data_IF_536329949870
#
_entry.id   IF_536329949870
#
_cell.length_a   1.000
_cell.length_b   1.000
_cell.length_c   1.000
_cell.angle_alpha   90.00
_cell.angle_beta   90.00
_cell.angle_gamma   90.00
#
_symmetry.space_group_name_H-M   'P 1'
#
loop_
_entity.id
_entity.type
_entity.pdbx_description
1 polymer ?
#
# COMPACT_ATOMS: atom_id res chain seq x y z
N UNK A 1 6.57 5.58 4.18
CA UNK A 1 7.41 6.54 3.98
C UNK A 1 7.57 7.72 3.57
N UNK A 2 7.49 9.28 4.48
CA UNK A 2 7.47 10.66 3.82
C UNK A 2 8.58 10.74 2.55
N UNK A 3 8.25 11.17 1.19
CA UNK A 3 9.24 11.56 0.45
C UNK A 3 9.07 12.85 -0.31
N UNK A 4 9.90 14.01 0.31
CA UNK A 4 9.94 15.47 -0.33
C UNK A 4 10.15 15.45 -1.38
N UNK A 5 11.16 14.95 -1.79
CA UNK A 5 11.69 15.21 -3.49
C UNK A 5 10.41 14.71 -4.11
N UNK A 6 9.89 14.19 -4.06
CA UNK A 6 8.57 13.87 -5.07
C UNK A 6 7.72 15.43 -5.87
N UNK A 7 8.25 14.89 -7.28
CA UNK A 7 7.20 16.18 -7.90
C UNK A 7 5.40 15.84 -7.56
N UNK A 8 5.00 16.69 -7.33
CA UNK A 8 3.77 16.35 -6.83
C UNK A 8 2.85 17.47 -7.22
N UNK A 9 1.26 17.51 -7.56
CA UNK A 9 -0.13 18.41 -7.40
C UNK A 9 0.24 19.33 -6.48
N UNK A 10 0.18 20.54 -6.72
CA UNK A 10 -0.46 21.88 -5.13
C UNK A 10 -1.46 21.13 -4.56
N UNK A 11 -1.88 20.22 -4.93
CA UNK A 11 -3.41 20.08 -4.10
C UNK A 11 -3.28 18.60 -3.60
N UNK A 12 -2.08 17.86 -3.40
CA UNK A 12 -1.98 16.69 -3.20
C UNK A 12 -0.24 16.50 -2.73
N UNK A 13 0.25 17.46 -1.93
CA UNK A 13 1.71 17.59 -1.57
C UNK A 13 2.61 16.54 -1.36
N UNK A 14 2.13 15.45 -0.28
CA UNK A 14 2.23 15.01 0.76
C UNK A 14 2.86 13.94 0.06
N UNK A 15 4.04 13.07 -0.40
CA UNK A 15 4.30 12.08 -0.88
C UNK A 15 4.49 10.90 -0.18
N UNK A 16 4.02 9.69 0.37
CA UNK A 16 4.24 8.65 0.74
C UNK A 16 4.40 7.62 0.35
N UNK A 17 5.87 7.13 0.48
CA UNK A 17 5.80 5.55 -0.65
C UNK A 17 5.99 4.55 0.68
N UNK A 18 5.61 3.43 0.41
CA UNK A 18 5.49 2.52 0.45
C UNK A 18 5.66 1.17 0.16
N UNK A 19 6.59 0.15 0.83
CA UNK A 19 7.22 -1.25 0.19
C UNK A 19 6.04 -2.21 0.83
N UNK A 20 5.42 -3.14 0.37
CA UNK A 20 4.43 -3.92 0.21
C UNK A 20 4.57 -5.57 -0.35
N UNK A 21 5.18 -6.51 0.58
CA UNK A 21 5.31 -8.19 0.22
C UNK A 21 4.07 -8.47 0.31
N UNK A 22 3.97 -9.49 -0.66
CA UNK A 22 2.37 -10.27 -0.78
C UNK A 22 2.45 -12.13 -0.46
N UNK A 23 2.50 -12.52 0.41
CA UNK A 23 2.98 -13.71 0.62
C UNK A 23 1.98 -14.83 0.35
N UNK A 24 2.09 -16.02 -0.51
CA UNK A 24 1.17 -16.68 -0.75
C UNK A 24 2.01 -18.01 0.51
N UNK A 25 0.96 -18.19 1.35
CA UNK A 25 1.21 -19.49 2.75
C UNK A 25 0.38 -19.96 2.28
N UNK A 26 -0.43 -20.53 1.40
CA UNK A 26 -1.49 -21.47 1.18
C UNK A 26 -0.82 -22.77 0.61
N UNK A 27 -1.05 -23.66 0.42
CA UNK A 27 -0.49 -24.77 -0.67
C UNK A 27 -0.90 -24.56 -2.38
N UNK A 28 -1.76 -23.79 -2.88
CA UNK A 28 -2.20 -23.61 -4.25
C UNK A 28 -1.62 -22.16 -4.67
N UNK A 29 -0.91 -21.66 -5.93
CA UNK A 29 -1.08 -20.98 -6.30
C UNK A 29 -2.35 -20.03 -6.58
N UNK A 30 -1.93 -18.62 -6.16
CA UNK A 30 -3.15 -17.50 -6.06
C UNK A 30 -2.45 -16.49 -6.41
N UNK A 31 -3.44 -15.96 -8.13
CA UNK A 31 -3.15 -14.90 -8.45
C UNK A 31 -4.32 -13.51 -7.72
N UNK A 32 -3.02 -12.43 -7.65
CA UNK A 32 -3.71 -10.97 -7.17
C UNK A 32 -4.35 -10.60 -8.52
N UNK A 33 -5.79 -10.32 -8.49
CA UNK A 33 -6.87 -9.64 -9.56
C UNK A 33 -6.90 -8.16 -9.07
N UNK A 34 -6.66 -8.04 -8.29
CA UNK A 34 -7.53 -6.01 -7.34
C UNK A 34 -7.01 -5.85 -6.30
N UNK A 35 -6.82 -4.48 -6.07
CA UNK A 35 -6.62 -3.87 -4.86
C UNK A 35 -8.18 -2.82 -4.33
N UNK A 36 -8.10 -2.85 -3.00
CA UNK A 36 -9.18 -1.66 -2.79
C UNK A 36 -8.09 -0.82 -1.46
N UNK A 37 -8.12 -0.35 -1.72
CA UNK A 37 -7.60 0.97 -0.10
C UNK A 37 -8.62 1.52 0.02
N UNK A 38 -8.86 2.24 1.49
CA UNK A 38 -8.83 2.78 2.41
C UNK A 38 -8.19 3.62 3.50
N UNK A 39 -8.23 4.69 2.72
CA UNK A 39 -7.35 5.85 3.52
C UNK A 39 -7.75 6.83 4.58
N UNK A 40 -7.79 6.98 5.49
CA UNK A 40 -8.46 8.13 6.35
C UNK A 40 -7.45 8.77 6.87
N UNK A 41 -7.64 10.16 6.44
CA UNK A 41 -6.98 11.30 6.95
C UNK A 41 -6.88 12.02 8.11
N UNK A 42 -5.93 12.72 8.34
CA UNK A 42 -6.18 13.76 9.79
C UNK A 42 -6.95 14.34 9.99
N UNK A 43 -8.15 14.55 9.10
CA UNK A 43 -9.47 15.39 9.33
C UNK A 43 -10.61 14.64 9.53
N UNK A 44 -9.98 13.19 9.39
CA UNK A 44 -11.62 12.17 9.54
C UNK A 44 -11.97 12.05 8.23
N UNK A 45 -11.41 12.25 6.52
CA UNK A 45 -11.88 12.29 5.86
C UNK A 45 -11.21 10.79 5.08
N UNK A 46 -12.67 9.91 4.67
CA UNK A 46 -11.84 8.80 4.22
C UNK A 46 -12.20 8.76 2.44
N UNK A 47 -10.77 8.44 2.06
CA UNK A 47 -10.79 8.32 0.56
C UNK A 47 -10.90 6.47 0.24
N UNK A 48 -11.71 6.23 -0.83
CA UNK A 48 -11.18 4.78 -1.21
C UNK A 48 -10.85 4.72 -2.71
N UNK A 49 -9.68 4.05 -2.75
CA UNK A 49 -9.19 3.85 -4.12
C UNK A 49 -9.25 2.38 -4.72
N UNK A 50 -10.01 2.36 -5.47
CA UNK A 50 -10.00 0.83 -6.52
C UNK A 50 -9.54 0.27 -7.50
N UNK A 51 -8.55 -0.97 -7.74
CA UNK A 51 -7.53 -0.67 -9.29
C UNK A 51 -7.77 -2.06 -9.53
N UNK A 52 -7.77 -2.31 -10.94
CA UNK A 52 -7.36 -3.98 -10.97
C UNK A 52 -5.49 -4.09 -11.01
N UNK A 53 -5.38 -5.08 -10.51
CA UNK A 53 -3.91 -5.78 -10.30
C UNK A 53 -3.04 -5.14 -8.78
N UNK A 54 -1.91 -5.22 -9.01
CA UNK A 54 -0.47 -4.37 -7.96
C UNK A 54 -0.07 -3.87 -9.37
N UNK A 55 0.17 -2.44 -8.99
CA UNK A 55 1.18 -1.89 -9.82
C UNK A 55 1.36 -1.70 -11.60
N UNK A 56 0.21 -2.22 -12.09
CA UNK A 56 -0.62 -2.78 -13.38
C UNK A 56 -0.09 -4.04 -13.64
N UNK A 57 -0.01 -4.92 -12.74
CA UNK A 57 0.70 -6.74 -12.71
C UNK A 57 -0.48 -7.32 -12.49
N UNK A 58 -0.72 -8.24 -13.20
CA UNK A 58 -1.22 -9.68 -11.62
C UNK A 58 -0.94 -10.51 -11.76
N UNK A 59 -0.20 -10.52 -10.18
CA UNK A 59 1.01 -11.26 -10.37
C UNK A 59 0.45 -12.61 -9.85
N UNK A 60 0.50 -13.78 -10.02
CA UNK A 60 0.55 -15.17 -9.55
C UNK A 60 1.65 -15.75 -8.95
N UNK A 61 1.49 -15.91 -7.57
CA UNK A 61 2.14 -16.11 -6.44
C UNK A 61 2.18 -17.75 -6.21
N UNK A 62 3.52 -18.26 -6.18
CA UNK A 62 2.93 -19.50 -6.27
C UNK A 62 3.38 -20.05 -4.48
N UNK A 63 2.76 -21.24 -3.74
CA UNK A 63 2.99 -21.65 -2.49
C UNK A 63 4.42 -21.28 -1.95
N UNK A 64 4.69 -20.69 -0.94
CA UNK A 64 5.43 -20.47 -0.10
C UNK A 64 6.47 -18.86 -1.04
N UNK A 65 5.96 -18.48 -1.87
CA UNK A 65 6.55 -17.48 -2.69
C UNK A 65 5.77 -16.09 -1.62
N UNK A 66 6.66 -15.28 -2.56
CA UNK A 66 6.32 -13.61 -2.56
C UNK A 66 6.00 -12.48 -3.56
N UNK A 67 5.18 -11.98 -3.91
CA UNK A 67 5.37 -10.89 -4.56
C UNK A 67 5.52 -9.67 -3.96
N UNK A 68 6.98 -8.80 -4.35
CA UNK A 68 7.07 -7.86 -3.62
C UNK A 68 7.03 -6.57 -4.66
N UNK A 69 6.68 -5.58 -4.07
CA UNK A 69 6.24 -4.01 -4.69
C UNK A 69 6.43 -2.90 -3.88
N UNK A 70 6.61 -1.88 -4.42
CA UNK A 70 6.95 -0.20 -4.16
C UNK A 70 5.93 0.57 -5.05
N UNK A 71 5.11 1.90 -4.18
CA UNK A 71 4.23 2.69 -4.93
C UNK A 71 3.96 3.58 -4.13
N UNK A 72 3.16 4.76 -3.85
CA UNK A 72 2.64 5.53 -3.02
C UNK A 72 1.43 6.19 -3.13
N UNK A 73 1.15 6.95 -2.68
CA UNK A 73 0.18 7.88 -1.98
C UNK A 73 0.37 8.82 -2.04
N UNK A 74 -0.47 10.01 -2.71
CA UNK A 74 -0.38 11.62 -2.70
C UNK A 74 -1.73 11.80 -1.78
N UNK A 75 -1.10 12.51 -0.32
CA UNK A 75 -1.82 13.25 0.18
C UNK A 75 -2.27 14.71 0.24
N UNK A 76 -3.22 15.06 0.56
CA UNK A 76 -3.21 16.72 0.78
C UNK A 76 -3.17 17.55 2.01
N UNK A 77 -2.45 16.21 3.65
CA UNK A 77 -2.79 16.00 4.91
C UNK A 77 -1.07 15.78 5.21
N UNK A 78 -0.94 16.12 6.26
CA UNK A 78 0.55 15.70 6.96
C UNK A 78 0.38 14.19 7.63
N UNK A 79 -0.61 13.73 7.36
CA UNK A 79 -1.15 12.15 7.94
C UNK A 79 -1.92 11.83 7.62
N UNK A 80 -2.22 10.30 7.60
CA UNK A 80 -3.49 9.45 7.29
C UNK A 80 -2.82 8.39 7.96
N UNK A 81 -3.95 7.25 7.92
CA UNK A 81 -3.91 6.00 8.08
C UNK A 81 -4.66 5.58 6.53
N UNK A 82 -3.89 3.98 6.05
CA UNK A 82 -4.06 3.54 4.63
C UNK A 82 -4.57 1.72 5.51
N UNK A 83 -5.54 1.41 5.22
CA UNK A 83 -5.61 -0.26 5.00
C UNK A 83 -6.15 -0.24 3.79
N UNK A 84 -6.71 -1.93 3.87
CA UNK A 84 -6.90 -2.53 2.55
C UNK A 84 -7.22 -3.82 2.58
N UNK A 85 -7.21 -4.61 1.18
CA UNK A 85 -7.79 -5.56 0.81
C UNK A 85 -7.29 -5.89 -0.67
N UNK A 86 -6.53 -7.57 -0.76
CA UNK A 86 -5.83 -8.05 -1.93
C UNK A 86 -7.38 -8.51 -2.78
N UNK A 87 -8.07 -8.46 -3.78
CA UNK A 87 -8.49 -9.54 -4.47
C UNK A 87 -7.63 -10.12 -5.23
N UNK A 88 -8.15 -11.55 -5.17
CA UNK A 88 -7.39 -12.61 -6.33
C UNK A 88 -7.97 -13.91 -6.30
N UNK A 89 -7.89 -14.73 -6.85
CA UNK A 89 -8.16 -16.26 -7.21
C UNK A 89 -7.05 -17.11 -7.34
N UNK A 90 -7.73 -18.37 -6.67
CA UNK A 90 -6.72 -19.67 -6.52
C UNK A 90 -6.33 -20.14 -7.79
N UNK A 91 -6.15 -20.89 -7.76
CA UNK A 91 -5.71 -21.94 -9.30
C UNK A 91 -7.01 -22.94 -9.66
N UNK A 92 -7.54 -23.22 -8.73
CA UNK A 92 -9.40 -23.45 -8.53
C UNK A 92 -10.33 -22.28 -9.11
N UNK A 93 -9.86 -21.08 -9.37
CA UNK A 93 -11.03 -20.30 -9.49
C UNK A 93 -11.43 -19.53 -8.51
N UNK A 94 -11.66 -19.99 -6.57
CA UNK A 94 -12.08 -19.63 -5.98
C UNK A 94 -11.73 -18.58 -5.61
N UNK A 95 -12.72 -17.62 -4.92
CA UNK A 95 -12.10 -16.22 -4.60
C UNK A 95 -11.46 -16.30 -3.61
N UNK A 96 -10.33 -15.62 -3.43
CA UNK A 96 -9.59 -14.88 -2.05
C UNK A 96 -9.58 -13.54 -2.07
N UNK A 97 -9.76 -13.52 -0.79
CA UNK A 97 -9.50 -11.90 -0.29
C UNK A 97 -8.38 -12.21 0.75
N UNK A 98 -7.24 -11.20 0.74
CA UNK A 98 -6.38 -10.88 1.78
C UNK A 98 -6.17 -9.18 2.25
N UNK A 99 -6.20 -9.52 3.67
CA UNK A 99 -5.94 -7.97 4.14
C UNK A 99 -4.60 -6.86 3.86
N UNK A 100 -4.51 -5.80 3.56
CA UNK A 100 -3.64 -5.09 3.96
C UNK A 100 -3.77 -4.55 5.42
N UNK A 101 -2.68 -4.62 6.04
CA UNK A 101 -2.80 -4.16 7.05
C UNK A 101 -2.96 -2.45 7.42
N UNK A 102 -3.27 -2.18 8.63
CA UNK A 102 -3.24 -0.39 9.05
C UNK A 102 -1.77 -0.34 9.02
N UNK A 103 -0.84 1.17 8.12
CA UNK A 103 -0.62 1.38 8.67
C UNK A 103 -0.17 3.21 8.61
N UNK A 104 0.64 3.95 9.13
CA UNK A 104 0.44 5.09 9.17
C UNK A 104 1.46 5.77 7.94
N UNK A 105 0.87 6.99 7.52
CA UNK A 105 1.58 8.05 7.28
C UNK A 105 1.66 9.08 7.47
N UNK A 106 3.00 9.55 8.04
CA UNK A 106 3.36 10.76 8.85
C UNK A 106 4.39 11.66 8.38
N UNK A 107 4.64 12.97 8.10
CA UNK A 107 5.40 14.16 8.06
C UNK A 107 5.79 13.21 9.30
N UNK A 108 7.51 13.74 8.87
CA UNK A 108 8.17 13.80 10.46
C UNK A 108 8.62 14.86 10.68
N UNK A 109 8.04 15.19 11.98
CA UNK A 109 8.20 15.99 13.24
C UNK A 109 10.05 16.22 13.11
N UNK A 110 10.07 17.38 13.36
CA UNK A 110 11.71 18.36 12.89
C UNK A 110 12.50 17.69 13.90
N UNK A 111 12.41 17.12 14.95
CA UNK A 111 13.39 16.41 16.04
C UNK A 111 13.81 15.08 15.91
N UNK A 112 13.27 14.86 14.38
CA UNK A 112 13.12 13.04 14.50
C UNK A 112 14.52 12.71 13.47
N UNK A 113 15.15 13.78 12.94
CA UNK A 113 16.35 13.64 11.95
C UNK A 113 17.99 13.74 12.37
N UNK A 114 18.11 13.32 14.08
CA UNK A 114 18.85 14.07 14.93
C UNK A 114 19.43 12.63 14.84
N UNK A 115 18.70 11.61 14.91
CA UNK A 115 19.42 10.11 15.76
C UNK A 115 20.12 9.27 14.71
N UNK A 116 20.84 9.54 13.18
CA UNK A 116 21.45 8.63 13.26
C UNK A 116 22.77 9.13 11.84
N UNK A 117 23.56 9.58 13.24
CA UNK A 117 25.01 10.22 12.46
C UNK A 117 25.69 9.75 14.05
N UNK A 118 25.80 8.45 14.31
CA UNK A 118 26.68 8.07 15.48
C UNK A 118 27.25 6.31 15.32
#
# INVERSE_FOLDING_TARGET
MFYPEAETPPDRPYCFVYYISIHNETDIPVTIKGRKWVVTNERGEITAVEGEGVVGQTPTIDPGNSFDYNSFHLLDTTSAIAEGSYLGVDAAGCHVITRIPKFEMRVPSTGSLLRKRG
#
